data_IF_070847705489
#
_entry.id   IF_070847705489
#
_cell.length_a   1.000
_cell.length_b   1.000
_cell.length_c   1.000
_cell.angle_alpha   90.00
_cell.angle_beta   90.00
_cell.angle_gamma   90.00
#
_symmetry.space_group_name_H-M   'P 1'
#
loop_
_entity.id
_entity.type
_entity.pdbx_description
1 polymer ?
#
# COMPACT_ATOMS: atom_id res chain seq x y z
N UNK A 1 41.25 54.83 -15.41
CA UNK A 1 41.30 53.72 -16.62
C UNK A 1 41.79 52.00 -15.64
N UNK A 2 42.67 52.45 -14.50
CA UNK A 2 43.34 51.00 -14.39
C UNK A 2 42.84 50.27 -12.74
N UNK A 3 41.72 51.26 -11.97
CA UNK A 3 40.57 50.83 -10.89
C UNK A 3 39.42 50.32 -11.33
N UNK A 4 39.07 50.20 -12.56
CA UNK A 4 37.84 49.34 -13.40
C UNK A 4 38.20 48.01 -13.89
N UNK A 5 39.60 47.78 -14.24
CA UNK A 5 40.76 46.51 -14.67
C UNK A 5 40.78 45.44 -13.34
N UNK A 6 41.05 46.27 -12.30
CA UNK A 6 41.37 45.80 -11.32
C UNK A 6 39.99 45.01 -10.37
N UNK A 7 39.06 46.20 -9.98
CA UNK A 7 37.55 45.50 -9.60
C UNK A 7 36.67 44.47 -10.60
N UNK A 8 37.07 44.40 -12.60
CA UNK A 8 37.03 43.40 -12.78
C UNK A 8 37.99 41.79 -12.96
N UNK A 9 39.01 41.63 -12.92
CA UNK A 9 39.50 40.84 -12.23
C UNK A 9 39.49 40.28 -10.75
N UNK A 10 39.52 41.31 -9.68
CA UNK A 10 38.90 40.34 -8.69
C UNK A 10 37.50 39.62 -8.30
N UNK A 11 36.81 40.75 -9.27
CA UNK A 11 35.18 39.95 -9.34
C UNK A 11 35.11 38.44 -10.33
N UNK A 12 36.11 38.21 -11.27
CA UNK A 12 36.24 37.15 -12.17
C UNK A 12 37.49 36.18 -11.34
N UNK A 13 37.65 36.43 -10.10
CA UNK A 13 38.62 35.57 -9.38
C UNK A 13 37.63 34.83 -8.45
N UNK A 14 36.76 36.05 -8.09
CA UNK A 14 35.54 35.52 -7.27
C UNK A 14 34.82 34.78 -7.38
N UNK A 15 34.26 34.59 -8.84
CA UNK A 15 33.60 33.97 -9.25
C UNK A 15 33.82 32.65 -9.70
N UNK A 16 35.01 32.23 -10.07
CA UNK A 16 35.66 31.13 -10.33
C UNK A 16 36.20 30.61 -9.49
N UNK A 17 36.54 31.26 -7.64
CA UNK A 17 35.80 30.43 -6.43
C UNK A 17 35.06 29.87 -6.70
N UNK A 18 33.58 30.65 -6.47
CA UNK A 18 32.66 30.28 -6.33
C UNK A 18 32.10 28.80 -6.85
N UNK A 19 32.28 29.20 -8.32
CA UNK A 19 32.01 28.10 -9.64
C UNK A 19 32.86 26.78 -8.73
N UNK A 20 33.97 27.00 -8.52
CA UNK A 20 34.61 25.94 -7.65
C UNK A 20 34.26 25.33 -6.60
N UNK A 21 33.36 25.99 -5.58
CA UNK A 21 32.80 25.45 -4.37
C UNK A 21 31.77 24.74 -4.74
N UNK A 22 30.81 25.79 -5.83
CA UNK A 22 29.34 24.92 -6.35
C UNK A 22 29.86 23.40 -6.74
N UNK A 23 30.95 23.28 -7.46
CA UNK A 23 31.25 22.02 -8.38
C UNK A 23 31.36 20.75 -7.32
N UNK A 24 32.40 21.49 -6.28
CA UNK A 24 32.67 20.43 -5.23
C UNK A 24 31.55 19.72 -4.01
N UNK A 25 30.22 21.01 -4.16
CA UNK A 25 29.24 20.73 -3.23
C UNK A 25 28.04 19.60 -4.51
N UNK A 26 27.93 20.06 -5.31
CA UNK A 26 27.91 18.98 -6.29
C UNK A 26 27.97 17.76 -6.29
N UNK A 27 29.29 17.66 -6.70
CA UNK A 27 30.01 16.34 -6.73
C UNK A 27 30.20 15.67 -5.10
N UNK A 28 30.15 16.18 -3.76
CA UNK A 28 29.39 15.11 -2.87
C UNK A 28 28.25 14.98 -3.17
N UNK A 29 26.69 15.73 -3.63
CA UNK A 29 25.92 15.45 -2.91
C UNK A 29 25.60 13.87 -4.19
N UNK A 30 26.00 14.04 -5.52
CA UNK A 30 26.23 13.27 -6.37
C UNK A 30 26.62 11.81 -5.66
N UNK A 31 27.88 11.59 -5.10
CA UNK A 31 28.42 10.66 -3.97
C UNK A 31 27.13 10.31 -3.38
N UNK A 32 26.69 11.17 -2.68
CA UNK A 32 25.69 10.68 -1.20
C UNK A 32 24.35 10.16 -1.80
N UNK A 33 24.18 10.93 -3.62
CA UNK A 33 23.02 9.87 -4.06
C UNK A 33 23.27 8.71 -4.44
N UNK A 34 24.56 8.40 -4.77
CA UNK A 34 24.76 7.16 -5.36
C UNK A 34 24.78 6.04 -4.24
N UNK A 35 25.63 6.63 -2.76
CA UNK A 35 25.33 5.32 -1.68
C UNK A 35 24.17 5.19 -1.45
N UNK A 36 23.36 6.52 -1.16
CA UNK A 36 21.43 6.19 -1.21
C UNK A 36 21.17 4.91 -1.89
N UNK A 37 21.31 5.25 -3.54
CA UNK A 37 20.64 4.41 -4.38
C UNK A 37 21.21 2.76 -3.85
N UNK A 38 22.08 2.93 -3.55
CA UNK A 38 23.11 1.17 -3.16
C UNK A 38 22.76 0.79 -1.91
N UNK A 39 22.29 1.92 -0.71
CA UNK A 39 21.61 1.33 0.26
C UNK A 39 20.50 0.63 0.21
N UNK A 40 19.44 1.12 -0.68
CA UNK A 40 18.21 1.06 -0.81
C UNK A 40 18.42 -0.83 -1.79
N UNK A 41 19.01 -0.37 -2.47
CA UNK A 41 19.14 -2.01 -3.31
C UNK A 41 20.82 -2.42 -3.41
N UNK A 42 21.38 -3.55 -2.33
CA UNK A 42 22.43 -3.22 -2.28
C UNK A 42 23.21 -4.53 -3.58
N UNK A 43 24.45 -4.88 -3.77
CA UNK A 43 24.28 -5.75 -4.43
C UNK A 43 25.09 -6.24 -3.74
N UNK A 44 24.59 -7.71 -4.00
CA UNK A 44 24.65 -8.81 -3.24
C UNK A 44 25.54 -9.95 -4.36
N UNK A 45 26.52 -11.18 -3.66
CA UNK A 45 27.25 -11.94 -3.83
C UNK A 45 26.82 -12.36 -5.29
N UNK A 46 26.79 -13.09 -6.07
CA UNK A 46 26.36 -13.41 -7.72
C UNK A 46 26.29 -15.08 -7.44
N UNK A 47 26.84 -15.30 -6.63
CA UNK A 47 26.80 -17.05 -6.25
C UNK A 47 25.39 -17.32 -5.13
N UNK A 48 24.46 -17.94 -5.77
CA UNK A 48 23.33 -18.17 -5.67
C UNK A 48 23.05 -19.17 -4.22
N UNK A 49 24.08 -19.77 -3.52
CA UNK A 49 24.07 -20.24 -2.49
C UNK A 49 25.18 -19.09 -1.25
N UNK A 50 24.86 -17.77 -1.69
CA UNK A 50 25.76 -17.11 -0.53
C UNK A 50 24.81 -15.69 -1.06
N UNK A 51 24.29 -15.46 0.57
CA UNK A 51 23.52 -14.09 0.39
C UNK A 51 24.28 -12.65 1.39
N UNK A 52 25.77 -12.54 0.89
CA UNK A 52 26.83 -11.75 1.16
C UNK A 52 26.43 -10.71 0.64
N UNK A 53 26.56 -9.41 1.29
CA UNK A 53 26.43 -8.09 0.37
C UNK A 53 27.91 -7.42 0.23
N UNK A 54 27.93 -7.05 -0.75
CA UNK A 54 29.37 -7.20 -1.82
C UNK A 54 29.35 -5.41 -1.11
N UNK A 55 30.73 -4.80 -0.52
CA UNK A 55 30.89 -3.66 0.62
C UNK A 55 30.49 -2.80 -0.62
N UNK A 56 30.30 -1.41 -0.63
CA UNK A 56 29.81 -0.13 -1.36
C UNK A 56 31.30 0.04 -1.98
N UNK A 57 32.25 0.26 -1.24
CA UNK A 57 33.60 0.27 -1.82
C UNK A 57 34.08 -0.77 -3.03
N UNK A 58 33.49 -1.57 -3.12
CA UNK A 58 34.05 -3.05 -3.90
C UNK A 58 33.07 -3.34 -4.82
N UNK A 59 31.51 -2.68 -4.89
CA UNK A 59 30.43 -2.93 -5.53
C UNK A 59 30.30 -2.97 -7.36
N UNK A 60 31.48 -2.10 -7.38
CA UNK A 60 32.03 -2.06 -9.36
C UNK A 60 32.87 -3.13 -9.67
N UNK A 61 33.60 -3.75 -8.89
CA UNK A 61 34.51 -4.21 -9.09
C UNK A 61 34.79 -5.84 -9.04
N UNK A 62 33.90 -6.02 -7.50
CA UNK A 62 33.58 -7.64 -6.81
C UNK A 62 31.97 -7.90 -7.48
N UNK A 63 32.07 -9.20 -7.92
CA UNK A 63 30.92 -9.64 -8.19
C UNK A 63 30.56 -11.13 -7.64
N UNK A 64 31.58 -11.14 -6.60
CA UNK A 64 31.72 -12.44 -5.64
C UNK A 64 32.21 -12.42 -4.38
N UNK A 65 31.91 -12.54 -3.17
CA UNK A 65 32.69 -12.80 -1.56
C UNK A 65 34.05 -13.20 -1.95
N UNK A 66 34.14 -14.27 -2.87
CA UNK A 66 35.34 -14.62 -2.53
C UNK A 66 35.37 -15.51 -3.92
N UNK A 67 37.14 -15.82 -4.02
CA UNK A 67 37.51 -16.97 -5.25
C UNK A 67 36.65 -18.37 -5.06
N UNK A 68 36.30 -18.66 -4.14
CA UNK A 68 35.57 -20.17 -3.49
C UNK A 68 33.75 -19.40 -3.82
N UNK A 69 33.29 -18.58 -4.07
CA UNK A 69 31.94 -18.57 -4.68
C UNK A 69 32.12 -18.52 -5.93
N UNK A 70 33.23 -17.75 -6.40
CA UNK A 70 33.09 -17.08 -8.00
C UNK A 70 33.66 -18.99 -8.53
N UNK A 71 34.52 -19.64 -8.29
CA UNK A 71 34.22 -20.87 -8.12
C UNK A 71 33.30 -21.68 -8.55
N UNK A 72 32.33 -22.09 -7.16
CA UNK A 72 30.99 -22.56 -7.10
C UNK A 72 29.92 -22.04 -7.47
N UNK A 73 29.83 -20.96 -8.60
CA UNK A 73 28.73 -20.33 -8.69
C UNK A 73 28.21 -20.51 -9.83
N UNK A 74 26.88 -20.75 -9.91
CA UNK A 74 26.02 -21.26 -10.88
C UNK A 74 25.52 -20.30 -10.84
N UNK A 75 25.52 -19.59 -12.07
CA UNK A 75 25.21 -18.47 -12.83
C UNK A 75 24.13 -18.69 -12.91
N UNK A 76 23.13 -18.07 -11.66
CA UNK A 76 21.52 -18.09 -12.25
C UNK A 76 21.18 -17.12 -13.25
N UNK A 77 20.62 -17.56 -14.19
CA UNK A 77 19.39 -16.21 -14.83
C UNK A 77 18.51 -16.49 -13.83
N UNK A 78 18.28 -15.60 -12.92
CA UNK A 78 17.14 -15.10 -12.14
C UNK A 78 15.73 -15.08 -12.69
N UNK A 79 15.20 -16.02 -12.60
CA UNK A 79 13.62 -15.89 -13.09
C UNK A 79 12.74 -14.65 -12.57
N UNK A 80 12.86 -13.25 -13.51
CA UNK A 80 12.03 -12.40 -13.61
C UNK A 80 10.35 -12.67 -13.10
N UNK A 81 9.94 -12.47 -12.27
CA UNK A 81 8.35 -12.37 -11.87
C UNK A 81 7.71 -11.22 -12.12
N UNK A 82 6.82 -11.26 -12.69
CA UNK A 82 5.95 -10.02 -13.12
C UNK A 82 4.71 -9.99 -12.22
N UNK A 83 4.53 -8.51 -10.91
CA UNK A 83 3.80 -8.89 -9.88
C UNK A 83 2.28 -8.74 -10.54
N UNK A 84 1.01 -9.25 -10.42
CA UNK A 84 -0.18 -9.22 -11.33
C UNK A 84 -0.83 -7.60 -10.43
N UNK A 85 -0.16 -6.72 -9.09
CA UNK A 85 -1.39 -5.87 -8.66
C UNK A 85 -0.70 -4.73 -10.03
N UNK A 86 0.79 -4.66 -9.25
CA UNK A 86 1.55 -3.13 -9.39
C UNK A 86 2.36 -3.48 -11.05
N UNK A 87 2.46 -5.01 -11.56
CA UNK A 87 3.07 -4.76 -12.88
C UNK A 87 4.76 -4.66 -12.61
N UNK A 88 5.11 -4.46 -11.66
CA UNK A 88 6.54 -4.24 -11.68
C UNK A 88 7.59 -5.93 -11.14
N UNK A 89 8.34 -6.06 -12.54
CA UNK A 89 9.06 -7.17 -12.28
C UNK A 89 9.89 -7.14 -11.05
N UNK A 90 10.12 -8.66 -10.68
CA UNK A 90 10.69 -8.51 -9.37
C UNK A 90 11.50 -10.15 -9.33
N UNK A 91 12.37 -10.04 -8.56
CA UNK A 91 12.39 -11.67 -7.99
C UNK A 91 12.82 -12.23 -6.75
N UNK A 92 12.19 -13.04 -6.88
CA UNK A 92 11.62 -14.18 -5.70
C UNK A 92 11.32 -15.81 -6.00
N UNK A 93 12.06 -16.39 -5.22
CA UNK A 93 11.87 -18.25 -5.42
C UNK A 93 10.02 -18.68 -5.55
N UNK A 94 9.93 -19.49 -6.65
CA UNK A 94 9.15 -20.16 -5.99
C UNK A 94 8.31 -19.62 -7.53
N UNK A 95 7.13 -19.44 -7.49
CA UNK A 95 6.29 -18.96 -8.43
C UNK A 95 5.41 -17.96 -8.05
N UNK A 96 6.19 -16.94 -7.57
CA UNK A 96 5.31 -15.78 -6.30
C UNK A 96 4.60 -15.07 -7.98
N UNK A 97 3.26 -14.30 -6.98
CA UNK A 97 2.15 -14.18 -8.07
C UNK A 97 2.53 -12.31 -7.42
N UNK A 98 3.24 -12.01 -6.30
CA UNK A 98 3.26 -10.51 -6.28
C UNK A 98 4.66 -10.37 -5.35
N UNK A 99 4.70 -8.83 -5.60
CA UNK A 99 5.70 -8.54 -5.49
C UNK A 99 6.61 -8.56 -3.56
N UNK A 100 4.79 -8.00 -3.03
CA UNK A 100 5.09 -7.34 -1.88
C UNK A 100 3.58 -8.27 -1.50
N UNK A 101 3.76 -7.90 0.02
CA UNK A 101 2.38 -8.77 0.84
C UNK A 101 1.53 -7.60 0.75
N UNK A 102 1.73 -6.49 0.60
CA UNK A 102 1.09 -5.09 0.25
C UNK A 102 0.01 -5.46 -0.90
N UNK A 103 1.04 -5.46 -1.96
CA UNK A 103 0.63 -5.82 -3.54
C UNK A 103 -0.60 -7.35 -3.74
N UNK A 104 -0.16 -8.08 -2.73
CA UNK A 104 -1.03 -9.17 -2.28
C UNK A 104 -2.43 -9.01 -1.78
N UNK A 105 -2.55 -8.22 -0.93
CA UNK A 105 -3.67 -7.92 -0.24
C UNK A 105 -4.24 -6.81 -1.10
N UNK A 106 -3.76 -5.83 -1.40
CA UNK A 106 -4.33 -5.03 -2.35
C UNK A 106 -5.21 -5.63 -3.49
N UNK A 107 -4.55 -6.44 -4.20
CA UNK A 107 -5.09 -7.20 -5.91
C UNK A 107 -6.42 -8.60 -4.69
N UNK A 108 -6.24 -9.13 -4.14
CA UNK A 108 -7.12 -9.63 -3.24
C UNK A 108 -8.22 -9.11 -2.77
N UNK A 109 -8.22 -7.50 -2.30
CA UNK A 109 -9.03 -6.37 -2.18
C UNK A 109 -9.83 -6.23 -3.07
N UNK A 110 -9.26 -6.33 -4.30
CA UNK A 110 -9.82 -5.86 -5.84
C UNK A 110 -10.67 -6.87 -6.15
N UNK A 111 -10.15 -8.43 -5.83
CA UNK A 111 -10.60 -9.24 -6.22
C UNK A 111 -12.46 -9.47 -5.48
N UNK A 112 -11.90 -8.94 -4.42
CA UNK A 112 -13.48 -9.08 -3.23
C UNK A 112 -14.47 -8.24 -3.85
N UNK A 113 -13.82 -7.23 -4.21
CA UNK A 113 -14.83 -5.64 -4.50
C UNK A 113 -15.64 -6.37 -5.40
N UNK A 114 -15.73 -6.85 -6.67
CA UNK A 114 -15.75 -7.46 -7.53
C UNK A 114 -16.90 -8.71 -7.08
N UNK A 115 -16.83 -9.49 -6.36
CA UNK A 115 -17.43 -10.41 -5.65
C UNK A 115 -18.36 -10.26 -4.32
N UNK A 116 -18.38 -8.66 -3.67
CA UNK A 116 -19.06 -7.84 -3.27
C UNK A 116 -20.39 -7.33 -4.08
N UNK A 117 -19.79 -6.96 -5.05
CA UNK A 117 -20.66 -6.66 -6.16
C UNK A 117 -21.73 -7.21 -6.47
N UNK A 118 -21.39 -8.81 -6.79
CA UNK A 118 -21.95 -9.91 -7.53
C UNK A 118 -23.13 -10.50 -6.47
N UNK A 119 -22.81 -10.00 -5.02
CA UNK A 119 -23.55 -10.65 -3.88
C UNK A 119 -23.02 -11.68 -3.21
N UNK A 120 -22.00 -12.41 -3.85
CA UNK A 120 -21.16 -13.65 -3.23
C UNK A 120 -20.51 -13.19 -1.73
N UNK A 121 -20.68 -12.36 -1.10
CA UNK A 121 -19.94 -12.36 0.11
C UNK A 121 -21.08 -11.94 1.00
N UNK A 122 -20.91 -12.43 2.19
CA UNK A 122 -21.90 -12.09 3.05
C UNK A 122 -21.18 -12.00 4.68
N UNK A 123 -19.71 -11.55 4.45
CA UNK A 123 -19.04 -10.71 5.80
C UNK A 123 -19.57 -10.11 5.94
N UNK A 124 -20.38 -9.78 7.07
CA UNK A 124 -20.47 -7.99 7.37
C UNK A 124 -19.78 -6.66 7.87
N UNK A 125 -18.64 -7.48 7.81
CA UNK A 125 -17.28 -6.69 8.45
C UNK A 125 -16.75 -5.92 7.27
N UNK A 126 -16.57 -6.74 6.00
CA UNK A 126 -16.13 -7.22 4.55
C UNK A 126 -16.65 -6.01 3.73
N UNK A 127 -18.25 -6.07 3.84
CA UNK A 127 -19.53 -5.35 3.34
C UNK A 127 -19.77 -3.75 3.76
N UNK A 128 -19.19 -3.94 5.08
CA UNK A 128 -19.54 -2.75 5.76
C UNK A 128 -17.99 -1.67 5.40
N UNK A 129 -16.61 -2.43 5.40
CA UNK A 129 -15.59 -1.35 5.20
C UNK A 129 -15.77 -1.39 3.31
N UNK A 130 -16.29 -2.13 2.77
CA UNK A 130 -16.73 -2.16 1.40
C UNK A 130 -17.74 -0.70 1.30
N UNK A 131 -18.56 -0.56 1.89
CA UNK A 131 -19.57 0.55 1.77
C UNK A 131 -18.82 1.91 2.17
N UNK A 132 -18.10 1.57 3.20
CA UNK A 132 -17.58 3.03 3.52
C UNK A 132 -16.30 3.13 2.78
N UNK A 133 -15.77 2.28 2.01
CA UNK A 133 -14.58 3.04 0.68
C UNK A 133 -15.63 3.64 -0.52
N UNK A 134 -16.80 3.00 -0.90
CA UNK A 134 -17.93 3.42 -1.87
C UNK A 134 -18.45 4.67 -1.19
N UNK A 135 -18.69 5.11 -0.57
CA UNK A 135 -20.24 5.88 -0.19
C UNK A 135 -19.43 7.22 0.76
N UNK A 136 -18.32 6.84 1.69
CA UNK A 136 -17.67 7.30 2.64
C UNK A 136 -18.00 7.21 3.95
N UNK A 137 -17.78 7.55 5.26
CA UNK A 137 -18.14 7.34 6.93
C UNK A 137 -19.25 8.27 6.87
N UNK A 138 -20.76 8.16 6.02
CA UNK A 138 -21.58 8.48 7.04
C UNK A 138 -23.26 8.14 6.82
N UNK A 139 -23.95 8.63 7.74
CA UNK A 139 -25.34 7.93 7.85
C UNK A 139 -25.99 8.29 6.42
N UNK A 140 -26.76 7.18 5.68
CA UNK A 140 -27.45 7.34 4.24
C UNK A 140 -28.93 8.18 4.81
N UNK A 141 -29.54 8.05 6.02
CA UNK A 141 -30.61 8.73 6.05
C UNK A 141 -30.68 9.93 6.72
N UNK A 142 -29.69 10.32 7.43
CA UNK A 142 -29.34 12.10 7.96
C UNK A 142 -28.53 12.32 7.52
N UNK A 143 -27.16 11.92 6.78
CA UNK A 143 -26.06 12.72 6.69
C UNK A 143 -25.40 12.63 7.68
N UNK A 144 -25.63 12.61 8.73
CA UNK A 144 -24.67 12.84 10.28
C UNK A 144 -23.18 11.67 10.17
N UNK A 145 -22.14 12.95 10.49
CA UNK A 145 -21.13 12.15 10.32
C UNK A 145 -19.92 11.89 11.55
N UNK A 146 -20.35 13.21 12.23
CA UNK A 146 -20.01 13.46 13.69
C UNK A 146 -20.90 13.86 14.44
N UNK A 147 -20.51 13.45 15.81
CA UNK A 147 -21.40 13.60 16.93
C UNK A 147 -20.44 14.49 18.08
N UNK A 148 -20.52 15.38 18.69
CA UNK A 148 -19.23 15.92 19.54
C UNK A 148 -17.66 16.13 19.15
N UNK A 149 -17.69 16.22 18.15
CA UNK A 149 -16.26 15.86 17.53
C UNK A 149 -16.11 14.39 17.42
N UNK A 150 -16.64 13.84 17.22
CA UNK A 150 -16.46 12.16 17.68
C UNK A 150 -16.76 11.69 16.23
N UNK A 151 -16.61 10.89 15.47
CA UNK A 151 -16.66 10.16 14.37
C UNK A 151 -18.00 9.47 14.92
N UNK A 152 -19.53 9.03 14.37
CA UNK A 152 -20.90 8.78 14.69
C UNK A 152 -20.72 7.60 14.86
N UNK A 153 -21.10 6.57 15.34
CA UNK A 153 -21.21 5.07 15.24
C UNK A 153 -22.26 4.90 14.20
N UNK A 154 -21.64 4.11 13.21
CA UNK A 154 -22.24 3.85 12.01
C UNK A 154 -22.38 2.16 11.93
N UNK A 155 -23.99 1.83 11.48
CA UNK A 155 -23.99 0.09 11.20
C UNK A 155 -24.52 0.13 9.71
N UNK A 156 -23.94 -1.58 9.56
CA UNK A 156 -24.48 -1.50 8.13
C UNK A 156 -25.56 -2.41 8.48
N UNK A 157 -26.50 -1.89 7.48
CA UNK A 157 -27.81 -2.12 7.86
C UNK A 157 -28.49 -2.86 6.64
N UNK A 158 -29.74 -3.83 6.14
CA UNK A 158 -30.09 -4.38 4.94
C UNK A 158 -31.45 -3.60 5.24
N UNK A 159 -31.63 -2.77 3.72
CA UNK A 159 -33.39 -1.92 3.83
C UNK A 159 -34.30 -2.81 3.91
N UNK A 160 -34.10 -4.13 3.32
CA UNK A 160 -35.07 -5.04 3.45
C UNK A 160 -35.64 -5.74 4.84
N UNK A 161 -34.68 -5.62 5.82
CA UNK A 161 -34.49 -6.27 6.59
C UNK A 161 -33.98 -7.67 6.78
N UNK A 162 -33.64 -8.20 5.65
CA UNK A 162 -33.23 -9.69 5.02
C UNK A 162 -32.05 -10.09 5.29
N UNK A 163 -31.36 -10.07 6.51
CA UNK A 163 -30.16 -10.35 6.89
C UNK A 163 -29.22 -11.73 6.06
N UNK A 164 -30.07 -12.51 4.83
CA UNK A 164 -29.32 -13.14 4.06
C UNK A 164 -29.05 -12.28 2.82
N UNK A 165 -29.70 -11.39 2.73
CA UNK A 165 -29.78 -10.62 0.66
C UNK A 165 -28.56 -9.37 0.94
N UNK A 166 -27.59 -10.00 0.91
CA UNK A 166 -26.52 -9.54 1.17
C UNK A 166 -25.94 -8.35 -0.69
N UNK A 167 -26.76 -8.12 -1.70
CA UNK A 167 -26.89 -7.15 -2.53
C UNK A 167 -26.57 -5.95 -2.00
N UNK A 168 -25.53 -5.27 -2.78
CA UNK A 168 -24.95 -3.76 -2.31
C UNK A 168 -25.83 -2.83 -2.33
N UNK A 169 -27.09 -3.19 -3.58
CA UNK A 169 -28.29 -2.42 -3.71
C UNK A 169 -29.07 -2.16 -2.13
N UNK A 170 -29.45 -3.44 -1.41
CA UNK A 170 -30.05 -3.59 -0.25
C UNK A 170 -29.29 -2.98 1.16
N UNK A 171 -27.92 -2.92 1.00
CA UNK A 171 -27.51 -2.26 1.83
C UNK A 171 -27.36 -1.34 1.90
N UNK A 172 -27.40 -0.42 3.69
CA UNK A 172 -27.17 1.09 3.54
C UNK A 172 -25.82 1.28 4.89
N UNK A 173 -26.18 2.20 4.88
CA UNK A 173 -24.89 2.98 6.24
C UNK A 173 -25.53 3.51 7.20
N UNK A 174 -25.74 3.29 8.51
CA UNK A 174 -26.76 3.84 9.40
C UNK A 174 -26.51 4.05 10.60
N UNK A 175 -26.53 5.79 11.55
CA UNK A 175 -26.19 5.70 12.43
C UNK A 175 -27.48 4.97 13.54
N UNK A 176 -26.95 4.44 15.11
CA UNK A 176 -27.30 4.15 16.14
C UNK A 176 -29.07 4.74 15.99
N UNK A 177 -29.16 6.12 16.14
CA UNK A 177 -30.14 6.45 16.04
C UNK A 177 -31.28 6.63 15.28
N UNK A 178 -30.92 6.41 14.05
CA UNK A 178 -31.77 6.47 12.67
C UNK A 178 -32.21 4.98 12.21
N UNK A 179 -30.82 3.65 13.02
CA UNK A 179 -31.34 2.23 13.04
C UNK A 179 -32.63 2.22 13.85
N UNK A 180 -32.63 2.77 15.12
CA UNK A 180 -33.50 2.65 16.64
C UNK A 180 -34.77 2.75 15.83
N UNK A 181 -35.09 3.76 14.71
CA UNK A 181 -36.52 4.86 14.12
C UNK A 181 -36.56 3.81 13.35
N UNK A 182 -35.75 2.72 12.68
CA UNK A 182 -36.31 2.07 11.25
C UNK A 182 -37.19 0.64 11.91
N UNK A 183 -38.29 0.81 10.53
CA UNK A 183 -39.43 -0.67 10.62
C UNK A 183 -39.32 -1.58 10.94
N UNK A 184 -37.55 -2.10 10.53
CA UNK A 184 -37.15 -3.51 10.91
C UNK A 184 -36.25 -3.54 11.53
N UNK A 185 -36.12 -2.70 12.88
CA UNK A 185 -35.39 -2.32 13.98
C UNK A 185 -35.73 -3.64 15.15
N UNK A 186 -34.84 -3.97 15.54
CA UNK A 186 -35.19 -5.68 16.85
C UNK A 186 -36.33 -6.11 16.27
N UNK A 187 -37.38 -6.08 17.80
CA UNK A 187 -38.77 -6.91 17.62
C UNK A 187 -39.92 -6.86 16.23
N UNK A 188 -39.50 -5.27 16.20
CA UNK A 188 -40.39 -5.15 14.67
C UNK A 188 -40.00 -5.65 13.13
N UNK A 189 -38.64 -6.92 13.00
CA UNK A 189 -38.45 -7.38 12.35
C UNK A 189 -38.49 -8.68 12.45
N UNK A 190 -39.79 -8.75 13.38
CA UNK A 190 -40.59 -10.53 13.69
C UNK A 190 -40.35 -11.20 12.02
N UNK A 191 -40.49 -12.65 12.01
CA UNK A 191 -40.71 -13.01 10.63
C UNK A 191 -39.71 -13.13 9.92
N UNK A 192 -38.84 -12.00 9.65
CA UNK A 192 -38.27 -11.75 8.58
C UNK A 192 -36.29 -12.07 9.14
N UNK A 193 -35.51 -12.55 8.33
CA UNK A 193 -34.37 -12.81 8.02
C UNK A 193 -34.12 -13.81 9.35
N UNK A 194 -33.17 -13.65 10.35
CA UNK A 194 -32.15 -14.83 11.18
C UNK A 194 -33.36 -16.01 11.39
N UNK A 195 -33.77 -16.65 11.46
CA UNK A 195 -34.77 -18.10 11.13
C UNK A 195 -34.35 -18.97 12.66
N UNK A 196 -32.77 -18.91 12.57
CA UNK A 196 -32.40 -19.78 13.82
C UNK A 196 -31.87 -19.18 15.24
N UNK A 197 -32.02 -17.89 14.81
CA UNK A 197 -32.23 -17.10 16.33
C UNK A 197 -33.98 -17.21 16.90
N UNK A 198 -34.34 -17.81 16.37
CA UNK A 198 -35.59 -17.59 17.33
C UNK A 198 -35.82 -19.41 17.45
N UNK A 199 -35.19 -20.11 17.10
CA UNK A 199 -35.85 -21.66 17.85
C UNK A 199 -35.63 -22.08 18.80
N UNK A 200 -34.77 -21.11 19.57
CA UNK A 200 -34.70 -21.29 21.13
C UNK A 200 -34.95 -20.42 22.09
N UNK A 201 -35.78 -19.57 21.49
CA UNK A 201 -37.13 -18.72 22.26
C UNK A 201 -38.84 -19.80 22.87
N UNK A 202 -38.80 -21.22 22.31
CA UNK A 202 -39.88 -21.94 22.26
C UNK A 202 -39.56 -22.87 23.67
N UNK A 203 -38.62 -23.11 24.16
CA UNK A 203 -37.94 -23.78 25.50
C UNK A 203 -37.97 -22.62 26.31
#
# INVERSE_FOLDING_TARGET
MKRDEYLKSDKFFTLQKQKSIMAKEKMKEIASNKRLVYLNNPIICENIKCNYIIPYKERLRQKYCSSSCSAKSVIRKRKINKCLECGIDFFKEGEPKYCSRKCDTEYRWILKKKDIEKGLINNRQTLRKYMIEKHGYHCFKCGIKEWYGKPVPINLDHIDGNSYNDEVKNLRLICLHCDALGDTYGNKNKGNGRKERRKNLNK
#
